data_IF_906426322932
#
_entry.id   IF_906426322932
#
_cell.length_a   1.000
_cell.length_b   1.000
_cell.length_c   1.000
_cell.angle_alpha   90.00
_cell.angle_beta   90.00
_cell.angle_gamma   90.00
#
_symmetry.space_group_name_H-M   'P 1'
#
loop_
_entity.id
_entity.type
_entity.pdbx_description
1 polymer ?
#
# COMPACT_ATOMS: atom_id res chain seq x y z
N UNK A 1 5.97 26.05 -57.87
CA UNK A 1 7.40 25.07 -57.32
C UNK A 1 6.49 24.37 -56.08
N UNK A 2 6.02 23.05 -56.74
CA UNK A 2 6.80 21.77 -56.57
C UNK A 2 6.86 21.42 -55.01
N UNK A 3 6.26 20.95 -54.43
CA UNK A 3 6.37 19.42 -54.49
C UNK A 3 6.98 18.85 -53.18
N UNK A 4 6.71 18.64 -51.87
CA UNK A 4 7.24 17.28 -51.06
C UNK A 4 6.28 17.46 -50.00
N UNK A 5 5.56 16.29 -49.53
CA UNK A 5 5.14 15.72 -48.31
C UNK A 5 4.44 14.47 -48.25
N UNK A 6 4.02 13.71 -49.21
CA UNK A 6 3.56 12.80 -49.98
C UNK A 6 4.36 11.06 -50.10
N UNK A 7 5.03 10.70 -48.44
CA UNK A 7 5.72 9.72 -48.64
C UNK A 7 5.89 9.26 -47.19
N UNK A 8 5.05 8.45 -46.82
CA UNK A 8 5.86 7.18 -45.71
C UNK A 8 4.19 6.25 -44.98
N UNK A 9 3.81 5.77 -46.28
CA UNK A 9 2.98 4.78 -46.04
C UNK A 9 3.50 3.65 -46.93
N UNK A 10 3.36 2.66 -46.15
CA UNK A 10 3.96 1.09 -47.28
C UNK A 10 5.21 0.94 -47.19
N UNK A 11 5.38 0.20 -46.29
CA UNK A 11 6.54 -1.18 -46.53
C UNK A 11 6.63 -1.62 -45.08
N UNK A 12 6.09 -3.03 -44.68
CA UNK A 12 6.14 -4.31 -45.52
C UNK A 12 5.42 -5.39 -44.47
N UNK A 13 4.86 -5.88 -45.67
CA UNK A 13 4.13 -7.50 -45.26
C UNK A 13 5.40 -8.40 -45.64
N UNK A 14 5.11 -9.61 -45.28
CA UNK A 14 5.20 -10.88 -45.69
C UNK A 14 6.67 -11.30 -45.06
N UNK A 15 6.84 -11.94 -43.65
CA UNK A 15 7.30 -13.64 -44.24
C UNK A 15 6.24 -14.41 -42.77
N UNK A 16 6.16 -15.83 -43.44
CA UNK A 16 5.18 -16.59 -43.05
C UNK A 16 6.26 -17.90 -42.40
N UNK A 17 5.51 -18.70 -41.52
CA UNK A 17 6.17 -20.52 -40.99
C UNK A 17 7.28 -20.33 -39.94
N UNK A 18 6.58 -21.10 -38.90
CA UNK A 18 7.46 -22.18 -37.71
C UNK A 18 7.20 -21.61 -36.97
N UNK A 19 6.58 -22.58 -35.89
CA UNK A 19 6.37 -23.97 -35.21
C UNK A 19 6.10 -24.08 -34.05
N UNK A 20 5.07 -25.19 -33.87
CA UNK A 20 4.65 -25.66 -31.91
C UNK A 20 5.86 -26.05 -31.38
N UNK A 21 5.65 -25.49 -30.24
CA UNK A 21 6.79 -26.03 -28.84
C UNK A 21 5.95 -25.68 -27.67
N UNK A 22 5.02 -26.47 -27.58
CA UNK A 22 4.55 -26.71 -25.91
C UNK A 22 5.52 -26.79 -25.22
N UNK A 23 6.52 -26.21 -24.02
CA UNK A 23 7.14 -26.74 -22.91
C UNK A 23 6.82 -26.07 -21.67
N UNK A 24 6.19 -26.88 -21.09
CA UNK A 24 5.89 -26.52 -19.41
C UNK A 24 7.34 -26.65 -18.96
N UNK A 25 7.87 -25.12 -18.06
CA UNK A 25 8.92 -25.02 -17.31
C UNK A 25 8.41 -24.01 -16.17
N UNK A 26 7.64 -24.79 -15.15
CA UNK A 26 7.76 -24.34 -13.93
C UNK A 26 8.73 -23.89 -13.32
N UNK A 27 9.34 -22.68 -13.13
CA UNK A 27 10.73 -21.87 -12.61
C UNK A 27 9.77 -21.20 -10.86
N UNK A 28 10.36 -22.46 -10.04
CA UNK A 28 9.86 -22.43 -8.68
C UNK A 28 11.21 -20.91 -7.93
N UNK A 29 10.69 -20.30 -6.73
CA UNK A 29 11.67 -19.02 -6.71
C UNK A 29 12.75 -19.19 -5.71
N UNK A 30 13.80 -18.33 -6.40
CA UNK A 30 15.14 -18.46 -5.93
C UNK A 30 15.22 -18.18 -4.18
N UNK A 31 15.36 -19.58 -3.72
CA UNK A 31 16.02 -19.43 -2.24
C UNK A 31 17.56 -18.97 -1.88
N UNK A 32 17.84 -18.42 -1.01
CA UNK A 32 18.94 -17.71 -0.84
C UNK A 32 19.86 -18.38 -0.14
N UNK A 33 21.46 -18.52 -0.35
CA UNK A 33 22.24 -19.60 -0.37
C UNK A 33 22.85 -19.62 0.85
N UNK A 34 22.07 -18.78 2.25
CA UNK A 34 22.29 -18.43 3.36
C UNK A 34 22.07 -19.43 5.04
N UNK A 35 21.49 -20.56 4.11
CA UNK A 35 21.04 -21.14 5.14
C UNK A 35 21.85 -22.89 5.08
N UNK A 36 22.69 -23.04 3.98
CA UNK A 36 23.43 -24.19 4.38
C UNK A 36 24.59 -24.19 5.26
N UNK A 37 24.21 -24.83 6.30
CA UNK A 37 24.82 -25.76 6.91
C UNK A 37 24.73 -25.89 8.63
N UNK A 38 24.38 -27.48 9.03
CA UNK A 38 24.70 -28.45 9.68
C UNK A 38 23.35 -29.22 10.07
N UNK A 39 24.01 -30.19 9.20
CA UNK A 39 23.43 -31.73 9.61
C UNK A 39 24.89 -32.95 10.36
N UNK A 40 24.13 -32.59 11.67
CA UNK A 40 25.25 -34.13 12.18
C UNK A 40 24.36 -34.80 13.48
N UNK A 41 24.42 -35.77 12.94
CA UNK A 41 23.87 -36.95 13.41
C UNK A 41 24.19 -37.59 14.55
N UNK A 42 23.76 -37.82 15.79
CA UNK A 42 24.05 -38.64 17.02
C UNK A 42 24.52 -39.97 16.80
N UNK A 43 24.96 -41.26 17.40
CA UNK A 43 25.19 -42.23 17.34
C UNK A 43 24.23 -42.64 18.28
N UNK A 44 23.88 -44.33 17.85
CA UNK A 44 23.20 -45.16 18.65
C UNK A 44 24.05 -46.05 19.85
N UNK A 45 23.48 -45.73 21.52
CA UNK A 45 23.73 -46.44 22.24
C UNK A 45 23.07 -47.31 23.14
N UNK A 46 22.54 -48.34 23.36
CA UNK A 46 22.19 -49.08 24.20
C UNK A 46 23.42 -49.48 25.50
N UNK A 47 23.00 -49.78 26.32
CA UNK A 47 22.44 -50.77 27.55
C UNK A 47 20.99 -50.59 28.74
N UNK A 48 20.91 -51.39 28.77
CA UNK A 48 20.30 -52.18 30.25
C UNK A 48 19.27 -51.57 31.50
N UNK A 49 18.18 -51.96 31.82
CA UNK A 49 17.68 -53.06 33.10
C UNK A 49 17.11 -52.03 34.13
N UNK A 50 15.76 -52.18 34.18
CA UNK A 50 15.08 -52.52 35.22
C UNK A 50 14.67 -51.31 36.27
N UNK A 51 13.19 -51.24 36.45
CA UNK A 51 12.59 -51.41 37.73
C UNK A 51 10.90 -51.40 36.94
N UNK A 52 10.35 -52.59 37.43
CA UNK A 52 8.60 -52.76 36.73
C UNK A 52 8.09 -51.72 38.19
N UNK A 53 6.42 -51.40 37.98
CA UNK A 53 5.65 -51.33 38.59
C UNK A 53 4.44 -50.77 37.77
N UNK A 54 3.32 -51.43 37.98
CA UNK A 54 1.87 -51.96 37.49
C UNK A 54 0.92 -51.32 37.04
N UNK A 55 0.22 -51.54 35.92
CA UNK A 55 -0.83 -50.75 35.37
C UNK A 55 -2.25 -51.14 36.59
N UNK A 56 -2.61 -50.06 36.41
CA UNK A 56 -4.43 -50.21 37.38
C UNK A 56 -5.25 -49.45 36.22
N UNK A 57 -5.87 -50.36 35.36
CA UNK A 57 -7.00 -50.33 34.58
C UNK A 57 -8.42 -50.04 35.46
N UNK A 58 -8.72 -48.62 35.22
CA UNK A 58 -10.58 -48.60 35.52
C UNK A 58 -11.40 -48.06 33.84
N UNK A 59 -12.24 -48.63 34.19
CA UNK A 59 -13.13 -48.33 32.28
C UNK A 59 -14.15 -47.48 32.52
N UNK A 60 -13.79 -45.81 32.11
CA UNK A 60 -15.05 -45.40 32.87
C UNK A 60 -16.42 -45.43 30.93
N UNK A 61 -17.56 -45.67 31.86
CA UNK A 61 -18.43 -46.11 30.22
C UNK A 61 -18.56 -44.60 29.51
N UNK A 62 -18.60 -44.98 28.44
CA UNK A 62 -19.41 -43.58 27.81
C UNK A 62 -20.91 -43.70 27.45
N UNK A 63 -21.10 -42.26 28.18
CA UNK A 63 -22.78 -41.55 27.61
C UNK A 63 -22.71 -41.68 26.28
N UNK A 64 -23.79 -41.59 25.87
CA UNK A 64 -24.35 -41.45 24.44
C UNK A 64 -24.53 -39.62 23.91
N UNK A 65 -24.31 -39.35 23.05
CA UNK A 65 -24.34 -38.04 22.58
C UNK A 65 -26.30 -37.81 23.17
N UNK A 66 -26.34 -36.89 23.74
CA UNK A 66 -28.00 -36.07 23.78
C UNK A 66 -28.09 -34.85 22.47
N UNK A 67 -29.09 -34.46 21.94
CA UNK A 67 -29.15 -33.59 20.86
C UNK A 67 -29.66 -32.23 21.11
N UNK A 68 -29.19 -31.51 20.48
CA UNK A 68 -29.40 -29.94 20.57
C UNK A 68 -29.70 -29.64 21.97
N UNK A 69 -28.84 -28.16 22.83
CA UNK A 69 -29.81 -26.92 22.71
C UNK A 69 -29.08 -25.82 22.86
N UNK A 70 -29.28 -25.31 21.67
CA UNK A 70 -28.64 -23.97 20.67
C UNK A 70 -29.12 -22.73 22.12
N UNK A 71 -28.00 -22.90 22.59
CA UNK A 71 -27.52 -21.26 23.45
C UNK A 71 -27.40 -20.10 22.72
N UNK A 72 -27.81 -19.24 22.08
CA UNK A 72 -27.43 -18.42 21.57
C UNK A 72 -26.66 -17.48 21.96
N UNK A 73 -25.08 -17.46 22.04
CA UNK A 73 -24.12 -16.59 22.05
C UNK A 73 -24.55 -15.26 21.60
N UNK A 74 -24.77 -14.13 23.05
CA UNK A 74 -25.79 -12.52 22.74
C UNK A 74 -24.49 -12.20 21.48
N UNK A 75 -24.51 -11.86 20.37
CA UNK A 75 -23.73 -11.04 19.14
C UNK A 75 -22.84 -10.43 19.97
N UNK A 76 -21.84 -10.60 19.64
CA UNK A 76 -20.08 -9.67 20.09
C UNK A 76 -20.48 -8.76 19.17
N UNK A 77 -20.22 -7.36 19.73
CA UNK A 77 -20.28 -6.08 18.92
C UNK A 77 -19.13 -6.38 17.62
N UNK A 78 -19.81 -6.43 16.23
CA UNK A 78 -18.22 -6.32 15.07
C UNK A 78 -17.76 -5.10 14.83
N UNK A 79 -17.04 -5.29 16.28
CA UNK A 79 -15.65 -4.27 16.28
C UNK A 79 -14.53 -4.36 15.28
N UNK A 80 -14.82 -4.20 13.96
CA UNK A 80 -13.51 -3.70 12.99
C UNK A 80 -12.80 -2.24 14.17
N UNK A 81 -11.56 -2.42 13.85
CA UNK A 81 -11.51 -1.05 14.37
C UNK A 81 -11.62 -0.15 13.65
N UNK A 82 -11.63 1.16 14.14
CA UNK A 82 -12.27 2.56 13.71
C UNK A 82 -11.51 2.62 12.43
N UNK A 83 -12.87 2.84 11.72
CA UNK A 83 -11.72 3.08 10.43
C UNK A 83 -11.06 4.98 10.57
N UNK A 84 -10.29 5.16 10.05
CA UNK A 84 -9.68 5.96 10.11
C UNK A 84 -10.82 7.56 10.03
N UNK A 85 -11.12 7.17 9.00
CA UNK A 85 -12.53 8.33 9.33
C UNK A 85 -13.36 8.48 10.00
N UNK A 86 -13.84 7.90 10.83
CA UNK A 86 -15.04 7.13 11.96
C UNK A 86 -14.02 8.75 13.24
N UNK A 87 -12.76 8.64 12.82
CA UNK A 87 -11.71 9.02 14.39
C UNK A 87 -12.06 10.98 13.86
N UNK A 88 -12.52 11.10 12.90
CA UNK A 88 -12.66 12.54 12.55
C UNK A 88 -14.14 13.05 12.25
N UNK A 89 -14.97 12.80 13.11
CA UNK A 89 -16.77 12.92 12.70
C UNK A 89 -16.97 14.09 12.29
N UNK A 90 -16.19 15.30 12.39
CA UNK A 90 -16.18 16.87 12.28
C UNK A 90 -15.84 17.08 10.95
N UNK A 91 -14.50 16.56 10.51
CA UNK A 91 -14.19 16.95 8.96
C UNK A 91 -15.02 15.73 7.67
N UNK A 92 -15.12 14.90 8.82
CA UNK A 92 -16.31 13.45 7.83
C UNK A 92 -17.48 12.67 8.52
N UNK A 93 -18.63 14.00 8.35
CA UNK A 93 -19.82 13.37 8.90
C UNK A 93 -20.65 11.97 8.47
N UNK A 94 -20.31 12.34 7.20
CA UNK A 94 -20.93 11.07 6.29
C UNK A 94 -19.87 10.21 6.10
N UNK A 95 -18.76 10.09 6.63
CA UNK A 95 -17.54 9.42 6.82
C UNK A 95 -16.80 8.98 4.54
N UNK A 96 -16.07 7.83 4.71
CA UNK A 96 -15.31 7.69 3.76
C UNK A 96 -16.32 8.03 2.34
N UNK A 97 -15.28 7.99 1.38
CA UNK A 97 -16.10 8.19 -0.26
C UNK A 97 -16.94 6.82 -0.59
N UNK A 98 -17.98 6.99 -1.12
CA UNK A 98 -18.49 7.81 -1.86
C UNK A 98 -19.59 8.73 -1.04
N UNK A 99 -20.05 8.89 -0.10
CA UNK A 99 -20.56 9.41 0.87
C UNK A 99 -19.95 11.03 1.03
N UNK A 100 -19.02 10.87 1.09
CA UNK A 100 -17.91 12.40 1.37
C UNK A 100 -17.07 12.27 0.04
N UNK A 101 -16.34 13.55 -0.43
CA UNK A 101 -15.95 13.84 -0.94
C UNK A 101 -13.98 13.20 -0.57
N UNK A 102 -13.42 13.07 -1.59
CA UNK A 102 -12.14 12.18 -1.37
C UNK A 102 -11.51 13.59 -0.58
N UNK A 103 -11.27 14.55 -1.15
CA UNK A 103 -9.99 15.80 -0.69
C UNK A 103 -11.08 16.38 0.51
N UNK A 104 -10.16 16.04 1.66
CA UNK A 104 -10.78 16.60 3.15
C UNK A 104 -10.34 18.20 2.53
N UNK A 105 -11.12 19.07 3.49
CA UNK A 105 -10.33 20.46 3.70
C UNK A 105 -9.12 20.46 4.92
N UNK A 106 -8.22 20.76 4.15
CA UNK A 106 -7.03 20.61 5.27
C UNK A 106 -7.09 21.42 6.52
N UNK A 107 -7.46 22.05 6.55
CA UNK A 107 -8.03 23.20 7.51
C UNK A 107 -8.77 22.58 8.47
N UNK A 108 -10.30 21.91 8.25
CA UNK A 108 -10.84 21.18 9.40
C UNK A 108 -10.14 20.43 9.76
N UNK A 109 -9.76 19.18 8.99
CA UNK A 109 -8.83 18.70 9.40
C UNK A 109 -7.23 18.13 10.53
N UNK A 110 -6.94 19.48 10.35
CA UNK A 110 -5.81 19.91 11.17
C UNK A 110 -6.67 20.35 12.62
N UNK A 111 -7.50 21.23 11.92
CA UNK A 111 -8.12 21.63 13.83
C UNK A 111 -8.72 20.64 14.28
N UNK A 112 -9.90 19.88 13.93
CA UNK A 112 -10.14 18.58 14.57
C UNK A 112 -8.85 17.69 15.06
N UNK A 113 -7.72 17.31 14.56
CA UNK A 113 -6.49 16.55 14.80
C UNK A 113 -5.62 16.93 15.97
N UNK A 114 -5.58 18.53 16.07
CA UNK A 114 -5.24 19.75 17.32
C UNK A 114 -6.01 18.99 18.60
N UNK A 115 -7.52 19.15 18.20
CA UNK A 115 -8.44 18.59 19.50
C UNK A 115 -8.45 17.50 20.15
N UNK A 116 -8.24 16.36 19.05
CA UNK A 116 -8.04 15.03 19.84
C UNK A 116 -6.88 14.68 20.24
N UNK A 117 -5.64 15.08 19.54
CA UNK A 117 -4.94 14.65 20.46
C UNK A 117 -4.30 15.70 21.71
N UNK A 118 -5.01 16.81 22.13
CA UNK A 118 -5.23 17.32 23.18
C UNK A 118 -6.03 16.90 23.94
N UNK A 119 -6.83 16.13 23.85
CA UNK A 119 -7.70 15.53 24.48
C UNK A 119 -7.25 13.84 25.07
N UNK A 120 -6.27 13.34 23.78
CA UNK A 120 -5.43 12.01 23.84
C UNK A 120 -3.95 12.42 24.86
N UNK A 121 -3.69 12.96 25.47
CA UNK A 121 -2.32 13.58 25.55
C UNK A 121 -2.34 12.73 27.05
N UNK A 122 -1.22 11.68 26.74
CA UNK A 122 -1.25 10.85 28.41
C UNK A 122 -0.55 11.40 29.48
N UNK A 123 0.22 12.74 29.62
CA UNK A 123 0.43 13.35 30.75
C UNK A 123 -1.18 14.15 31.37
N UNK A 124 -2.28 14.18 30.77
CA UNK A 124 -3.66 14.99 31.13
C UNK A 124 -3.81 13.35 31.64
N UNK A 125 -3.71 11.97 31.83
CA UNK A 125 -4.67 11.37 32.16
C UNK A 125 -3.62 10.84 33.20
N UNK A 126 -4.63 9.60 34.00
CA UNK A 126 -4.37 8.96 34.80
C UNK A 126 -3.06 8.18 35.00
N UNK A 127 -2.21 7.66 36.14
CA UNK A 127 -1.36 7.02 35.64
C UNK A 127 -1.93 5.37 34.68
N UNK A 128 -3.14 4.91 35.32
CA UNK A 128 -4.16 3.58 35.18
C UNK A 128 -4.23 3.96 33.48
N UNK A 129 -4.71 5.18 33.16
CA UNK A 129 -4.80 5.39 31.54
C UNK A 129 -3.86 5.56 31.01
N UNK A 130 -2.87 5.89 30.68
CA UNK A 130 -1.58 6.46 30.19
C UNK A 130 -1.66 5.37 28.69
N UNK A 131 -1.31 4.14 28.93
CA UNK A 131 -0.90 3.38 27.60
C UNK A 131 -2.40 3.55 26.65
N UNK A 132 -3.57 3.59 27.35
CA UNK A 132 -4.84 3.91 26.43
C UNK A 132 -4.28 5.24 25.55
N UNK A 133 -3.94 6.26 26.38
CA UNK A 133 -4.02 8.10 26.07
C UNK A 133 -2.95 7.73 24.92
N UNK A 134 -1.73 6.86 25.19
CA UNK A 134 -0.52 6.55 24.57
C UNK A 134 -1.05 5.69 22.80
N UNK A 135 -1.46 5.00 22.98
CA UNK A 135 -2.09 3.88 22.25
C UNK A 135 -3.52 4.87 21.00
N UNK A 136 -4.10 5.38 21.86
CA UNK A 136 -5.28 6.28 21.47
C UNK A 136 -4.25 7.67 20.35
N UNK A 137 -3.28 8.57 20.58
CA UNK A 137 -2.85 9.12 20.48
C UNK A 137 -1.93 9.13 19.02
N UNK A 138 -1.59 7.34 19.21
CA UNK A 138 -0.79 7.12 18.17
C UNK A 138 -1.59 6.60 17.20
N UNK A 139 -2.68 5.87 17.35
CA UNK A 139 -4.32 6.10 16.38
C UNK A 139 -4.63 7.29 15.49
N UNK A 140 -4.77 8.66 16.48
CA UNK A 140 -5.32 9.71 15.90
C UNK A 140 -3.98 9.94 15.05
N UNK A 141 -2.72 10.02 15.56
CA UNK A 141 -1.48 10.58 14.36
C UNK A 141 -1.08 9.61 13.15
N UNK A 142 -1.32 8.07 12.92
CA UNK A 142 -1.43 7.58 12.51
C UNK A 142 -2.92 7.82 11.25
N UNK A 143 -3.59 7.74 11.56
CA UNK A 143 -5.14 8.64 10.95
C UNK A 143 -5.15 9.76 10.20
N UNK A 144 -4.71 11.11 10.52
CA UNK A 144 -4.41 11.97 10.38
C UNK A 144 -3.27 11.94 9.38
N UNK A 145 -1.83 11.65 9.46
CA UNK A 145 -0.91 11.43 7.97
C UNK A 145 -1.34 10.58 7.38
N UNK A 146 -2.34 10.08 6.94
CA UNK A 146 -3.06 8.57 6.21
C UNK A 146 -3.94 9.98 5.41
N UNK A 147 -4.71 10.38 6.03
CA UNK A 147 -6.12 11.53 5.80
C UNK A 147 -5.00 12.62 5.29
N UNK A 148 -4.43 13.23 5.63
CA UNK A 148 -3.81 14.46 5.10
C UNK A 148 -2.94 14.29 3.72
N UNK A 149 -2.28 12.84 3.37
CA UNK A 149 -1.73 13.21 2.30
C UNK A 149 -2.42 12.05 1.21
N UNK A 150 -2.74 12.87 0.17
CA UNK A 150 -3.50 11.69 -0.79
C UNK A 150 -3.23 10.73 -1.29
N UNK A 151 -2.10 10.50 -1.52
CA UNK A 151 -1.87 9.14 -1.95
C UNK A 151 -2.13 7.69 -0.79
N UNK A 152 -1.35 8.18 0.04
CA UNK A 152 -1.88 7.44 1.41
C UNK A 152 -3.00 6.96 1.25
N UNK A 153 -4.22 8.46 1.51
CA UNK A 153 -5.72 8.38 1.50
C UNK A 153 -6.34 7.27 0.57
N UNK A 154 -5.90 7.63 -0.96
CA UNK A 154 -6.11 6.14 -1.84
C UNK A 154 -6.25 4.91 -1.58
N UNK A 155 -4.59 5.16 -1.24
CA UNK A 155 -4.27 3.36 -0.61
C UNK A 155 -5.30 2.73 0.51
N UNK A 156 -5.22 3.57 1.33
CA UNK A 156 -5.65 3.27 2.46
C UNK A 156 -7.73 2.91 2.36
N UNK A 157 -8.29 3.88 1.41
CA UNK A 157 -9.52 3.71 0.52
C UNK A 157 -9.70 2.24 -0.14
N UNK A 158 -8.87 2.22 -0.90
CA UNK A 158 -8.78 1.00 -1.83
C UNK A 158 -8.37 -0.15 -1.28
N UNK A 159 -7.37 -0.13 -0.23
CA UNK A 159 -7.65 -1.62 0.97
C UNK A 159 -8.87 -1.63 1.61
N UNK A 160 -9.34 -0.67 1.84
CA UNK A 160 -10.91 -0.95 2.73
C UNK A 160 -11.92 -1.61 1.60
N UNK A 161 -11.72 -1.51 0.04
CA UNK A 161 -12.11 -2.32 -0.90
C UNK A 161 -11.89 -3.09 -1.50
N UNK A 162 -10.96 -3.56 -0.76
CA UNK A 162 -9.83 -5.53 -1.24
C UNK A 162 -9.55 -5.10 -2.51
N UNK A 163 -9.00 -3.70 -3.05
CA UNK A 163 -8.23 -3.80 -4.33
C UNK A 163 -7.00 -3.33 -3.80
N UNK A 164 -5.83 -4.02 -4.15
CA UNK A 164 -4.63 -3.98 -3.99
C UNK A 164 -3.73 -3.10 -5.04
N UNK A 165 -3.40 -2.00 -4.90
CA UNK A 165 -2.70 -1.40 -5.42
C UNK A 165 -1.38 -1.69 -6.09
N UNK A 166 -0.44 -2.74 -5.77
CA UNK A 166 0.82 -3.41 -6.25
C UNK A 166 0.38 -4.38 -7.55
N UNK A 167 -1.05 -5.29 -7.29
CA UNK A 167 -1.09 -5.83 -8.43
C UNK A 167 -1.42 -4.56 -9.81
N UNK A 168 -1.81 -3.64 -9.39
CA UNK A 168 -2.17 -2.67 -10.61
C UNK A 168 -0.39 -2.28 -10.96
N UNK A 169 0.28 -1.75 -10.05
CA UNK A 169 1.70 -1.16 -10.26
C UNK A 169 2.40 -2.40 -11.39
N UNK A 170 2.47 -3.60 -11.39
CA UNK A 170 2.75 -4.25 -12.17
C UNK A 170 2.05 -4.53 -13.47
N UNK A 171 1.11 -3.91 -13.81
CA UNK A 171 0.42 -3.98 -15.24
C UNK A 171 0.75 -2.51 -15.81
N UNK A 172 1.22 -1.40 -14.65
CA UNK A 172 1.20 -0.13 -15.97
C UNK A 172 2.97 -0.12 -15.89
N UNK A 173 4.27 -0.69 -15.58
CA UNK A 173 5.09 -0.99 -15.35
C UNK A 173 5.46 -0.90 -16.86
N UNK A 174 4.50 -0.62 -18.11
CA UNK A 174 4.96 -0.96 -19.30
C UNK A 174 4.51 -0.06 -20.73
N UNK A 175 3.52 1.08 -20.07
CA UNK A 175 3.49 1.74 -21.04
C UNK A 175 3.74 3.41 -20.84
N UNK A 176 2.83 4.31 -21.62
CA UNK A 176 3.23 5.74 -21.67
C UNK A 176 3.24 6.41 -20.38
N UNK A 177 2.70 5.97 -19.20
CA UNK A 177 3.50 6.71 -18.07
C UNK A 177 4.69 6.52 -17.77
N UNK A 178 5.20 5.18 -18.01
CA UNK A 178 6.66 5.01 -17.75
C UNK A 178 7.72 5.75 -18.48
N UNK A 179 7.17 6.36 -19.67
CA UNK A 179 8.10 7.57 -20.46
C UNK A 179 7.90 8.73 -19.44
N UNK A 180 6.68 9.41 -19.49
CA UNK A 180 6.60 10.39 -19.04
C UNK A 180 7.27 10.50 -17.85
N UNK A 181 7.74 9.75 -16.60
CA UNK A 181 8.02 9.35 -15.54
C UNK A 181 9.26 9.55 -15.54
N UNK A 182 10.06 9.01 -16.31
CA UNK A 182 11.49 9.06 -17.07
C UNK A 182 12.36 10.16 -17.53
N UNK A 183 10.96 11.06 -19.06
CA UNK A 183 10.96 12.12 -18.98
C UNK A 183 10.96 13.12 -17.71
N UNK A 184 10.48 13.24 -16.44
CA UNK A 184 10.33 13.89 -15.80
C UNK A 184 11.50 13.99 -15.37
N UNK A 185 12.27 12.74 -14.30
CA UNK A 185 13.42 12.67 -13.90
C UNK A 185 14.54 12.88 -14.85
N UNK A 186 14.74 12.87 -16.10
CA UNK A 186 15.30 13.36 -16.97
C UNK A 186 15.53 14.83 -16.45
N UNK A 187 14.98 15.33 -16.55
CA UNK A 187 14.25 16.90 -16.32
C UNK A 187 15.05 17.30 -15.29
N UNK A 188 14.37 16.21 -14.24
CA UNK A 188 15.03 16.96 -12.57
C UNK A 188 16.55 16.76 -12.68
N UNK A 189 17.42 16.15 -13.21
CA UNK A 189 18.80 15.99 -13.21
C UNK A 189 19.42 16.54 -13.72
N UNK A 190 19.07 17.12 -15.40
CA UNK A 190 19.60 18.14 -16.06
C UNK A 190 19.45 19.06 -15.75
N UNK A 191 18.26 19.86 -14.88
CA UNK A 191 18.75 21.61 -14.32
C UNK A 191 19.56 21.71 -13.51
N UNK A 192 19.99 23.09 -14.48
CA UNK A 192 21.52 23.27 -13.87
C UNK A 192 21.06 25.03 -12.66
N UNK A 193 19.59 25.37 -12.76
CA UNK A 193 19.13 26.31 -12.10
C UNK A 193 18.07 26.27 -11.05
N UNK A 194 17.98 27.21 -9.69
CA UNK A 194 17.02 26.74 -8.88
C UNK A 194 15.80 27.36 -9.71
N UNK A 195 15.67 28.32 -10.86
CA UNK A 195 14.77 28.74 -11.72
C UNK A 195 14.06 27.57 -12.21
N UNK A 196 14.90 26.89 -12.94
CA UNK A 196 14.31 25.45 -13.80
C UNK A 196 13.84 24.51 -13.10
N UNK A 197 14.21 24.24 -11.75
CA UNK A 197 13.55 23.22 -11.01
C UNK A 197 12.26 24.20 -10.40
N UNK A 198 11.62 25.39 -10.69
CA UNK A 198 10.85 26.13 -10.03
C UNK A 198 9.89 25.43 -10.76
N UNK A 199 10.26 25.62 -12.36
CA UNK A 199 9.54 25.34 -13.69
C UNK A 199 8.77 23.51 -13.47
N UNK A 200 9.60 23.18 -12.64
CA UNK A 200 9.41 21.40 -12.48
C UNK A 200 8.78 20.84 -12.13
N UNK A 201 9.04 22.01 -10.27
CA UNK A 201 8.06 21.53 -9.45
C UNK A 201 6.10 22.15 -9.93
N UNK A 202 6.48 23.03 -10.10
CA UNK A 202 5.22 23.66 -10.77
C UNK A 202 4.30 22.93 -11.40
N UNK A 203 5.34 22.24 -12.95
CA UNK A 203 4.26 20.96 -13.68
C UNK A 203 4.48 19.83 -13.09
N UNK A 204 4.64 18.78 -12.34
CA UNK A 204 4.86 18.11 -11.27
C UNK A 204 4.26 18.47 -10.11
N UNK A 205 3.64 19.70 -9.62
CA UNK A 205 2.62 20.32 -9.05
C UNK A 205 1.42 19.93 -10.12
N UNK A 206 0.90 20.40 -11.05
CA UNK A 206 -0.50 20.03 -11.90
C UNK A 206 -0.70 18.71 -12.32
N UNK A 207 0.83 18.20 -12.40
CA UNK A 207 0.44 16.79 -12.39
C UNK A 207 -0.53 15.94 -11.39
N UNK A 208 0.32 16.36 -10.11
CA UNK A 208 -0.24 15.37 -8.89
C UNK A 208 -2.33 16.46 -8.90
N UNK A 209 -1.96 17.60 -9.24
CA UNK A 209 -3.55 18.19 -9.17
C UNK A 209 -4.48 17.20 -9.79
N UNK A 210 -3.93 17.50 -11.47
CA UNK A 210 -4.73 16.24 -12.11
C UNK A 210 -4.94 14.74 -11.84
N UNK A 211 -4.17 14.28 -11.10
CA UNK A 211 -4.30 12.83 -10.72
C UNK A 211 -5.19 12.96 -9.17
N UNK A 212 -4.92 13.95 -8.60
CA UNK A 212 -5.93 13.65 -7.35
C UNK A 212 -8.07 14.08 -8.02
N UNK A 213 -7.49 14.99 -8.65
CA UNK A 213 -8.85 15.45 -9.62
C UNK A 213 -9.75 14.14 -10.46
N UNK A 214 -8.75 12.90 -10.45
CA UNK A 214 -9.33 11.69 -11.35
C UNK A 214 -9.93 11.19 -10.02
N UNK A 215 -8.88 10.72 -9.23
CA UNK A 215 -8.80 9.77 -7.31
C UNK A 215 -10.45 10.63 -7.21
N UNK A 216 -10.76 11.97 -7.03
CA UNK A 216 -11.80 12.79 -6.48
C UNK A 216 -13.09 12.08 -7.41
N UNK A 217 -12.88 12.13 -8.58
CA UNK A 217 -14.06 12.02 -9.73
C UNK A 217 -14.21 9.82 -9.36
N UNK A 218 -13.43 9.21 -9.37
CA UNK A 218 -13.19 8.23 -9.70
C UNK A 218 -13.83 7.27 -7.70
N UNK A 219 -13.39 7.89 -6.77
CA UNK A 219 -13.88 7.45 -5.03
C UNK A 219 -15.55 7.98 -5.42
N UNK A 220 -15.41 9.33 -6.00
CA UNK A 220 -17.25 9.65 -5.99
C UNK A 220 -18.05 8.92 -6.66
N UNK A 221 -17.89 8.14 -7.54
CA UNK A 221 -18.07 7.10 -8.66
C UNK A 221 -18.07 5.71 -8.23
N UNK A 222 -17.62 5.03 -7.68
CA UNK A 222 -17.03 3.69 -7.00
C UNK A 222 -16.31 3.43 -8.01
N UNK A 223 -15.53 3.95 -9.03
CA UNK A 223 -14.99 3.27 -10.19
C UNK A 223 -13.33 2.73 -9.36
N UNK A 224 -13.42 1.44 -8.59
CA UNK A 224 -12.20 1.38 -7.85
C UNK A 224 -10.48 1.12 -8.55
N UNK A 225 -11.40 0.26 -9.94
CA UNK A 225 -10.00 -0.15 -11.08
C UNK A 225 -9.33 1.11 -11.03
N UNK A 226 -10.14 2.13 -11.70
CA UNK A 226 -9.46 3.52 -11.92
C UNK A 226 -8.41 4.23 -11.00
N UNK A 227 -9.59 4.90 -9.74
CA UNK A 227 -8.69 4.45 -8.52
C UNK A 227 -7.49 4.12 -8.34
N UNK A 228 -7.42 2.78 -8.54
CA UNK A 228 -6.03 2.04 -8.44
C UNK A 228 -5.07 2.47 -9.54
N UNK A 229 -5.58 2.38 -10.80
CA UNK A 229 -4.24 2.72 -11.47
C UNK A 229 -3.95 4.50 -11.22
N UNK A 230 -4.75 5.28 -10.93
CA UNK A 230 -4.53 6.50 -11.06
C UNK A 230 -3.35 6.61 -9.29
N UNK A 231 -3.68 6.15 -8.49
CA UNK A 231 -3.30 5.67 -7.48
C UNK A 231 -1.61 5.81 -7.37
N UNK A 232 -1.74 4.49 -8.24
CA UNK A 232 0.15 4.07 -8.95
C UNK A 232 1.02 5.34 -9.89
N UNK A 233 0.19 5.97 -10.35
CA UNK A 233 -0.01 7.22 -11.26
C UNK A 233 0.91 8.61 -10.15
N UNK A 234 -0.19 8.38 -9.59
CA UNK A 234 0.05 9.93 -8.07
C UNK A 234 1.31 9.17 -7.34
N UNK A 235 1.88 8.07 -7.33
CA UNK A 235 2.69 7.66 -6.67
C UNK A 235 4.16 7.97 -7.59
N UNK A 236 4.61 7.99 -8.94
CA UNK A 236 4.89 8.71 -9.27
C UNK A 236 5.41 9.64 -9.34
N UNK A 237 4.56 10.82 -9.80
CA UNK A 237 4.58 12.31 -9.73
C UNK A 237 4.90 12.91 -8.34
N UNK A 238 4.48 11.80 -6.93
CA UNK A 238 5.24 12.07 -5.56
C UNK A 238 6.55 11.77 -5.13
N UNK A 239 6.98 10.86 -6.31
CA UNK A 239 8.63 10.56 -5.90
C UNK A 239 9.38 11.59 -6.78
N UNK A 240 8.82 12.15 -7.73
CA UNK A 240 9.25 13.04 -8.75
C UNK A 240 9.16 14.45 -7.80
N UNK A 241 8.58 14.56 -6.83
CA UNK A 241 8.38 15.88 -6.06
C UNK A 241 9.38 15.81 -5.30
N UNK A 242 9.75 14.39 -4.55
CA UNK A 242 10.91 14.34 -3.38
C UNK A 242 12.03 14.64 -3.91
N UNK A 243 12.36 14.40 -5.19
CA UNK A 243 13.31 13.78 -6.09
C UNK A 243 14.09 16.06 -6.19
N UNK A 244 12.58 16.67 -6.86
CA UNK A 244 12.79 17.84 -7.10
C UNK A 244 12.59 18.56 -5.71
N UNK A 245 12.13 18.18 -4.64
CA UNK A 245 12.99 19.06 -3.39
C UNK A 245 14.19 18.65 -2.66
N UNK A 246 14.48 17.57 -3.38
CA UNK A 246 16.06 16.77 -2.93
C UNK A 246 17.21 17.22 -3.64
N UNK A 247 17.00 18.70 -4.49
CA UNK A 247 17.71 18.66 -5.68
C UNK A 247 18.74 19.92 -5.04
N UNK A 248 19.91 19.40 -5.64
CA UNK A 248 21.03 20.67 -4.62
C UNK A 248 22.30 20.94 -6.06
N UNK A 249 22.07 22.33 -6.44
CA UNK A 249 22.93 23.37 -7.09
C UNK A 249 24.40 22.63 -7.12
N UNK A 250 25.05 21.77 -8.52
CA UNK A 250 26.32 21.28 -8.66
C UNK A 250 26.68 19.56 -7.77
N UNK A 251 25.36 19.53 -7.32
CA UNK A 251 25.41 17.78 -7.33
C UNK A 251 24.34 17.56 -8.43
N UNK A 252 24.47 17.73 -9.96
CA UNK A 252 24.21 16.91 -10.46
C UNK A 252 23.69 15.05 -10.03
N UNK A 253 22.05 15.36 -10.28
CA UNK A 253 21.41 13.84 -9.46
C UNK A 253 21.78 12.68 -9.44
N UNK A 254 22.88 12.98 -9.37
CA UNK A 254 23.93 11.45 -9.48
C UNK A 254 24.58 11.18 -8.57
N UNK A 255 24.39 11.15 -7.61
CA UNK A 255 24.96 9.99 -6.20
C UNK A 255 24.21 9.13 -5.94
N UNK A 256 24.03 8.05 -6.75
CA UNK A 256 23.50 6.63 -6.26
C UNK A 256 23.77 6.69 -4.67
N UNK A 257 23.06 6.58 -4.03
CA UNK A 257 22.83 5.69 -2.54
C UNK A 257 23.19 4.29 -3.19
N UNK A 258 24.77 3.37 -2.56
CA UNK A 258 24.33 1.91 -2.97
C UNK A 258 24.08 1.27 -1.80
#
# INVERSE_FOLDING_TARGET
MRRSILKSAQSAARALKGEDAFVQNRTLPYICAACRRTAATPPSQSPTATQRRPLTTTPIPRQPPTPASTAADPPQPDASPPTHYALFPLTFPHGPPPASPFTPDPKRLRQEFLQLQAKAHPDLQPATQKRHAEALSSLINDAYRTLQDPLKRAQYLLLQYGVDVEDESAKLSGGELLMQVMEAREAVEEAESEAEVGVLRDENGERIAGSVGVLETAFGKGEWEVAAREAVRLRYWMNIEESIRGWEKGKGGGAVHH
#
